data_IF_578155749279
#
_entry.id   IF_578155749279
#
_cell.length_a   1.000
_cell.length_b   1.000
_cell.length_c   1.000
_cell.angle_alpha   90.00
_cell.angle_beta   90.00
_cell.angle_gamma   90.00
#
_symmetry.space_group_name_H-M   'P 1'
#
loop_
_entity.id
_entity.type
_entity.pdbx_description
1 polymer ?
#
# COMPACT_ATOMS: atom_id res chain seq x y z
N UNK A 1 -14.32 -19.07 10.17
CA UNK A 1 -12.97 -18.40 10.15
C UNK A 1 -13.19 -17.09 10.64
N UNK A 2 -13.97 -16.00 9.88
CA UNK A 2 -14.19 -14.55 10.05
C UNK A 2 -15.20 -14.57 11.71
N UNK A 3 -16.19 -15.91 12.53
CA UNK A 3 -16.40 -15.61 13.39
C UNK A 3 -15.60 -15.54 14.67
N UNK A 4 -14.13 -16.18 14.28
CA UNK A 4 -13.12 -15.69 15.74
C UNK A 4 -12.84 -14.43 15.69
N UNK A 5 -12.77 -13.80 14.91
CA UNK A 5 -12.35 -12.34 14.71
C UNK A 5 -12.97 -11.63 15.88
N UNK A 6 -12.72 -10.22 16.36
CA UNK A 6 -13.65 -9.57 17.05
C UNK A 6 -14.11 -8.08 15.89
N UNK A 7 -15.25 -7.69 16.87
CA UNK A 7 -15.63 -7.09 15.94
C UNK A 7 -14.82 -5.63 15.75
N UNK A 8 -13.84 -4.71 16.63
CA UNK A 8 -13.10 -4.29 16.32
C UNK A 8 -12.01 -5.27 14.80
N UNK A 9 -11.22 -6.39 15.42
CA UNK A 9 -10.63 -6.64 14.02
C UNK A 9 -11.14 -6.56 13.10
N UNK A 10 -12.35 -7.43 12.89
CA UNK A 10 -13.68 -6.88 11.56
C UNK A 10 -13.68 -5.96 10.96
N UNK A 11 -13.85 -4.59 12.11
CA UNK A 11 -14.27 -2.82 11.27
C UNK A 11 -12.86 -2.61 10.36
N UNK A 12 -11.75 -3.19 11.18
CA UNK A 12 -10.37 -2.71 10.99
C UNK A 12 -10.33 -3.36 9.16
N UNK A 13 -10.53 -4.84 9.45
CA UNK A 13 -10.62 -5.43 7.89
C UNK A 13 -11.40 -4.80 6.71
N UNK A 14 -12.32 -4.66 7.46
CA UNK A 14 -13.44 -3.68 6.34
C UNK A 14 -13.06 -2.42 5.28
N UNK A 15 -12.08 -1.84 6.84
CA UNK A 15 -11.66 -0.46 6.29
C UNK A 15 -10.52 -0.80 5.11
N UNK A 16 -9.49 -1.89 5.69
CA UNK A 16 -8.58 -2.00 4.36
C UNK A 16 -8.99 -2.48 3.40
N UNK A 17 -10.43 -3.51 3.64
CA UNK A 17 -10.49 -3.79 2.08
C UNK A 17 -10.81 -2.36 0.89
N UNK A 18 -11.42 -1.56 1.85
CA UNK A 18 -12.16 -0.35 1.10
C UNK A 18 -11.29 0.29 0.19
N UNK A 19 -9.67 0.62 0.75
CA UNK A 19 -8.60 0.98 0.21
C UNK A 19 -7.57 0.31 0.04
N UNK A 20 -7.68 -0.96 -0.06
CA UNK A 20 -6.78 -1.96 -0.15
C UNK A 20 -6.18 -1.75 -1.99
N UNK A 21 -7.56 -1.19 -3.01
CA UNK A 21 -6.70 -1.21 -4.07
C UNK A 21 -6.27 0.06 -4.27
N UNK A 22 -6.74 1.26 -3.46
CA UNK A 22 -5.57 2.22 -3.62
C UNK A 22 -4.03 2.36 -3.07
N UNK A 23 -3.96 1.62 -2.16
CA UNK A 23 -2.36 1.41 -1.70
C UNK A 23 -1.91 0.42 -2.48
N UNK A 24 -2.63 -0.91 -3.61
CA UNK A 24 -2.06 -1.53 -4.60
C UNK A 24 -1.07 -0.41 -5.46
N UNK A 25 -2.35 0.36 -5.99
CA UNK A 25 -1.98 1.07 -6.79
C UNK A 25 -0.67 2.14 -6.42
N UNK A 26 -0.66 2.79 -5.57
CA UNK A 26 0.30 3.57 -4.68
C UNK A 26 1.87 2.88 -4.69
N UNK A 27 1.86 1.25 -3.82
CA UNK A 27 2.80 0.64 -4.03
C UNK A 27 2.92 0.00 -5.36
N UNK A 28 2.74 0.42 -6.45
CA UNK A 28 2.51 -0.32 -7.81
C UNK A 28 2.74 -1.85 -7.63
N UNK A 29 2.55 -2.77 -6.53
CA UNK A 29 2.59 -3.81 -6.31
C UNK A 29 1.11 -4.44 -5.88
N UNK A 30 0.79 -5.94 -5.98
CA UNK A 30 0.04 -6.44 -5.21
C UNK A 30 -0.08 -6.90 -4.43
N UNK A 31 -0.88 -6.17 -3.75
CA UNK A 31 -1.47 -5.99 -2.12
C UNK A 31 -2.26 -7.54 -1.35
N UNK A 32 -2.27 -7.91 -0.51
CA UNK A 32 -3.32 -9.25 -0.53
C UNK A 32 -3.12 -9.60 1.24
N UNK A 33 -4.57 -9.49 2.04
CA UNK A 33 -4.60 -9.44 3.29
C UNK A 33 -4.92 -11.23 3.55
N UNK A 34 -4.22 -11.75 4.49
CA UNK A 34 -3.99 -13.28 4.73
C UNK A 34 -4.75 -13.19 6.44
N UNK A 35 -5.38 -14.33 6.48
CA UNK A 35 -6.32 -14.87 7.85
C UNK A 35 -5.49 -16.11 7.91
N UNK A 36 -5.23 -16.21 9.06
CA UNK A 36 -4.76 -17.74 9.65
C UNK A 36 -6.15 -18.88 9.44
N UNK A 37 -6.02 -19.63 9.06
CA UNK A 37 -7.19 -20.87 9.44
C UNK A 37 -7.34 -21.81 10.99
N UNK A 38 -7.97 -22.11 11.46
CA UNK A 38 -8.40 -22.60 12.54
C UNK A 38 -7.06 -24.41 12.11
N UNK A 39 -7.09 -24.86 10.85
CA UNK A 39 -5.84 -25.50 10.87
C UNK A 39 -4.65 -24.67 10.34
N UNK A 40 -3.94 -24.51 11.22
CA UNK A 40 -2.90 -24.35 11.31
C UNK A 40 -1.85 -24.18 9.79
N UNK A 41 -2.07 -25.02 9.37
CA UNK A 41 -1.32 -25.50 7.99
C UNK A 41 -1.91 -24.90 6.36
N UNK A 42 -2.83 -23.71 7.19
CA UNK A 42 -3.77 -23.10 5.83
C UNK A 42 -3.49 -21.60 6.16
N UNK A 43 -3.66 -20.25 4.79
CA UNK A 43 -4.39 -19.55 5.61
C UNK A 43 -5.42 -18.85 4.39
N UNK A 44 -6.02 -18.44 4.36
CA UNK A 44 -7.06 -17.76 4.09
C UNK A 44 -7.00 -16.54 3.35
N UNK A 45 -7.22 -15.79 2.02
CA UNK A 45 -6.76 -14.59 1.35
C UNK A 45 -7.72 -14.24 1.67
N UNK A 46 -7.81 -13.36 2.77
CA UNK A 46 -9.22 -12.39 2.52
C UNK A 46 -9.46 -11.48 1.87
N UNK A 47 -8.62 -10.64 0.88
CA UNK A 47 -8.61 -9.74 -0.08
C UNK A 47 -7.32 -9.74 -1.10
N UNK A 48 -7.32 -9.82 -2.53
CA UNK A 48 -6.54 -9.38 -2.97
C UNK A 48 -6.55 -8.10 -4.12
N UNK A 49 -5.97 -7.52 -4.06
CA UNK A 49 -5.74 -5.98 -5.11
C UNK A 49 -4.31 -6.04 -6.19
N UNK A 50 -4.91 -6.33 -7.17
CA UNK A 50 -3.86 -6.09 -8.29
C UNK A 50 -3.64 -4.04 -8.64
N UNK A 51 -2.31 -3.48 -8.76
CA UNK A 51 -2.42 -2.20 -8.79
C UNK A 51 -2.88 -2.04 -10.41
N UNK A 52 -4.02 -0.93 -10.78
CA UNK A 52 -3.93 0.00 -11.90
C UNK A 52 -2.74 0.50 -12.91
N UNK A 53 -1.79 1.18 -12.21
CA UNK A 53 -0.92 1.73 -12.25
C UNK A 53 0.35 0.57 -12.97
N UNK A 54 0.75 -0.41 -12.72
CA UNK A 54 1.48 -1.50 -13.57
C UNK A 54 1.05 -1.95 -14.39
N UNK A 55 1.40 -1.92 -15.88
CA UNK A 55 0.99 -2.80 -17.15
C UNK A 55 1.89 -3.84 -17.19
N UNK A 56 1.19 -4.99 -16.89
CA UNK A 56 1.77 -6.82 -17.03
C UNK A 56 1.15 -7.49 -16.64
N UNK A 57 1.13 -8.84 -16.65
CA UNK A 57 0.74 -10.32 -16.96
C UNK A 57 -0.48 -10.15 -15.73
N UNK A 58 -1.96 -10.43 -15.68
CA UNK A 58 -3.12 -10.47 -14.94
C UNK A 58 -2.66 -11.36 -14.41
N UNK A 59 -2.66 -11.46 -12.99
CA UNK A 59 -1.99 -12.78 -11.63
C UNK A 59 -3.76 -13.17 -11.77
N UNK A 60 -3.59 -14.51 -11.19
CA UNK A 60 -5.14 -15.01 -10.64
C UNK A 60 -5.37 -14.32 -9.64
N UNK A 61 -6.68 -13.94 -9.14
CA UNK A 61 -7.05 -13.72 -8.13
C UNK A 61 -7.52 -14.72 -6.98
N UNK A 62 -6.60 -14.40 -5.88
CA UNK A 62 -7.03 -15.93 -4.88
C UNK A 62 -7.63 -15.37 -3.67
N UNK A 63 -8.68 -14.13 -4.13
CA UNK A 63 -9.76 -13.78 -3.07
C UNK A 63 -10.45 -14.56 -2.67
N UNK A 64 -10.55 -15.26 -1.48
CA UNK A 64 -11.71 -16.72 -0.96
C UNK A 64 -11.29 -17.55 -1.09
N UNK A 65 -9.76 -18.36 -1.28
CA UNK A 65 -9.08 -19.46 -1.46
C UNK A 65 -8.30 -19.58 -0.09
N UNK A 66 -7.97 -21.17 -0.05
CA UNK A 66 -7.03 -21.36 1.16
C UNK A 66 -5.98 -21.70 0.30
N UNK A 67 -4.83 -21.25 1.20
CA UNK A 67 -3.64 -21.43 0.67
C UNK A 67 -2.88 -22.19 1.67
N UNK A 68 -2.03 -23.19 1.20
CA UNK A 68 -1.15 -23.77 2.33
C UNK A 68 0.32 -23.17 2.44
N UNK A 69 -0.09 -23.48 4.17
CA UNK A 69 1.00 -21.93 4.85
C UNK A 69 2.52 -22.42 4.05
N UNK A 70 2.85 -23.38 3.54
CA UNK A 70 4.26 -23.91 2.80
C UNK A 70 4.34 -23.44 1.48
N UNK A 71 3.23 -23.14 1.11
CA UNK A 71 3.49 -22.09 0.10
C UNK A 71 3.44 -20.64 -0.27
N UNK A 72 3.52 -20.33 1.27
CA UNK A 72 2.93 -18.68 1.31
C UNK A 72 4.04 -18.77 2.16
N UNK A 73 5.91 -19.06 2.57
CA UNK A 73 6.75 -18.88 3.34
C UNK A 73 7.23 -18.06 4.22
N UNK A 74 6.99 -16.63 3.70
CA UNK A 74 7.24 -15.49 4.24
C UNK A 74 6.12 -14.90 5.06
N UNK A 75 4.45 -15.21 4.70
CA UNK A 75 3.43 -15.31 5.07
C UNK A 75 3.78 -15.82 6.69
N UNK A 76 3.69 -16.90 6.70
CA UNK A 76 3.78 -18.22 7.32
C UNK A 76 5.18 -17.39 8.57
N UNK A 77 6.00 -17.31 8.37
CA UNK A 77 7.35 -16.51 9.12
C UNK A 77 6.73 -15.48 9.73
N UNK A 78 6.38 -14.30 9.28
CA UNK A 78 5.12 -13.17 9.37
C UNK A 78 4.89 -13.30 10.93
N UNK A 79 3.50 -14.41 10.50
CA UNK A 79 2.37 -14.37 11.57
C UNK A 79 3.34 -15.04 12.33
N UNK A 80 4.13 -16.34 12.42
CA UNK A 80 4.68 -16.85 13.82
C UNK A 80 5.55 -16.16 14.99
N UNK A 81 6.58 -15.30 14.01
CA UNK A 81 7.08 -14.28 14.87
C UNK A 81 6.60 -13.05 15.39
N UNK A 82 5.54 -12.93 14.82
CA UNK A 82 4.92 -11.50 14.68
C UNK A 82 5.98 -10.37 14.34
N UNK A 83 6.56 -10.22 13.05
CA UNK A 83 7.63 -9.01 12.85
C UNK A 83 7.13 -9.07 11.13
N UNK A 84 7.53 -7.81 10.68
CA UNK A 84 7.72 -7.77 9.28
C UNK A 84 8.81 -9.06 8.69
N UNK A 85 8.49 -9.50 7.40
CA UNK A 85 9.46 -9.88 6.80
C UNK A 85 9.90 -9.67 5.69
N UNK A 86 10.53 -9.85 4.96
CA UNK A 86 11.12 -9.48 3.67
C UNK A 86 11.97 -10.73 2.67
N UNK A 87 11.44 -11.07 1.01
CA UNK A 87 12.35 -12.06 0.59
C UNK A 87 11.51 -11.90 -0.75
N UNK A 88 12.21 -12.59 -1.45
CA UNK A 88 12.11 -12.72 -2.97
C UNK A 88 10.90 -14.13 -3.25
N UNK A 89 9.87 -13.79 -4.11
CA UNK A 89 9.00 -14.61 -4.63
C UNK A 89 9.48 -14.52 -5.89
N UNK A 90 9.53 -16.06 -6.63
CA UNK A 90 9.23 -16.32 -7.88
C UNK A 90 7.71 -16.72 -8.08
N UNK A 91 7.15 -15.95 -9.09
CA UNK A 91 5.42 -16.04 -9.49
C UNK A 91 5.25 -16.91 -10.92
N UNK A 92 6.38 -16.34 -11.67
CA UNK A 92 6.61 -17.55 -12.73
C UNK A 92 7.87 -17.52 -13.29
N UNK A 93 8.32 -18.67 -14.26
CA UNK A 93 9.22 -19.43 -14.32
C UNK A 93 10.78 -17.66 -14.48
N UNK A 94 11.48 -17.74 -13.64
CA UNK A 94 12.66 -16.50 -13.66
C UNK A 94 12.11 -15.28 -13.37
N UNK A 95 11.39 -15.19 -13.41
CA UNK A 95 10.20 -13.99 -12.78
C UNK A 95 10.38 -13.43 -11.09
N UNK A 96 10.99 -12.74 -10.47
CA UNK A 96 11.25 -12.73 -9.30
C UNK A 96 10.62 -11.06 -8.58
N UNK A 97 9.93 -11.53 -7.52
CA UNK A 97 9.57 -10.00 -7.10
C UNK A 97 10.01 -10.11 -5.78
N UNK A 98 9.90 -8.75 -5.60
CA UNK A 98 10.32 -8.47 -3.71
C UNK A 98 8.87 -8.82 -3.06
N UNK A 99 8.56 -9.34 -1.91
CA UNK A 99 7.68 -9.16 -1.12
C UNK A 99 7.91 -9.07 -0.16
N UNK A 100 7.06 -8.25 0.72
CA UNK A 100 7.28 -7.58 1.86
C UNK A 100 5.86 -8.33 2.88
N UNK A 101 6.01 -8.81 3.58
CA UNK A 101 4.81 -9.06 4.51
C UNK A 101 5.08 -8.48 6.00
N UNK A 102 3.76 -8.15 6.28
CA UNK A 102 3.53 -7.19 7.92
C UNK A 102 2.57 -8.20 8.68
N UNK A 103 2.80 -8.52 9.80
CA UNK A 103 1.36 -9.18 10.38
C UNK A 103 0.62 -7.76 11.07
N UNK A 104 -0.77 -8.28 10.99
CA UNK A 104 -1.94 -6.86 11.18
C UNK A 104 -1.93 -7.45 12.91
N UNK A 105 -2.09 -6.56 13.24
CA UNK A 105 -1.79 -6.84 14.95
C UNK A 105 -3.61 -5.97 15.42
N UNK A 106 -3.67 -6.72 16.52
CA UNK A 106 -5.18 -5.94 17.81
C UNK A 106 -4.43 -5.17 18.65
N UNK A 107 -5.62 -4.21 19.34
CA UNK A 107 -4.81 -3.16 20.06
C UNK A 107 -3.78 -3.80 21.29
N UNK A 108 -3.67 -5.23 21.37
CA UNK A 108 -3.14 -5.93 22.16
C UNK A 108 -1.45 -6.05 21.74
N UNK A 109 -1.19 -6.02 20.48
CA UNK A 109 -0.29 -6.12 19.53
C UNK A 109 0.16 -7.75 19.03
N UNK A 110 -1.00 -8.57 18.96
CA UNK A 110 -1.09 -9.82 18.62
C UNK A 110 -1.71 -9.83 17.32
N UNK A 111 -1.01 -10.73 16.43
CA UNK A 111 -1.11 -10.79 14.89
C UNK A 111 -2.52 -11.70 14.96
N UNK A 112 -3.98 -11.14 14.16
CA UNK A 112 -4.84 -11.69 13.56
C UNK A 112 -4.59 -12.04 12.25
N UNK A 113 -3.82 -11.39 11.55
CA UNK A 113 -3.86 -11.63 10.06
C UNK A 113 -2.38 -11.11 9.54
N UNK A 114 -2.34 -11.12 8.35
CA UNK A 114 -1.15 -10.61 7.77
C UNK A 114 -1.38 -9.54 6.57
N UNK A 115 -0.91 -8.76 5.77
CA UNK A 115 -0.59 -8.42 4.65
C UNK A 115 0.69 -8.04 4.10
N UNK A 116 0.44 -8.49 2.94
CA UNK A 116 1.85 -8.53 1.91
C UNK A 116 1.61 -7.62 0.70
N UNK A 117 2.65 -7.02 0.85
CA UNK A 117 2.83 -6.30 -0.88
C UNK A 117 4.21 -6.99 -1.60
N UNK A 118 3.98 -6.83 -2.95
CA UNK A 118 4.44 -7.79 -3.59
C UNK A 118 4.85 -6.98 -4.77
N UNK A 119 5.87 -6.47 -5.12
CA UNK A 119 6.09 -5.52 -6.22
C UNK A 119 7.68 -6.22 -7.12
N UNK A 120 7.94 -5.45 -8.03
CA UNK A 120 9.27 -5.53 -8.67
C UNK A 120 10.63 -4.62 -8.52
N UNK A 121 9.61 -3.44 -8.41
CA UNK A 121 10.80 -2.24 -7.97
C UNK A 121 9.96 -1.40 -6.50
N UNK A 122 10.52 -2.47 -5.25
CA UNK A 122 10.16 -1.83 -4.32
C UNK A 122 10.52 -0.36 -3.33
N UNK A 123 9.84 0.44 -3.24
CA UNK A 123 10.44 1.79 -2.90
C UNK A 123 9.59 1.67 -1.48
N UNK A 124 10.57 1.59 -0.36
CA UNK A 124 10.20 1.49 1.02
C UNK A 124 9.36 2.30 1.61
N UNK A 125 9.83 3.92 1.44
CA UNK A 125 8.85 4.72 1.73
C UNK A 125 7.39 4.73 1.13
N UNK A 126 7.34 4.50 -0.13
CA UNK A 126 6.17 4.68 -0.69
C UNK A 126 5.11 3.13 -0.20
N UNK A 127 5.89 1.71 -0.05
CA UNK A 127 5.31 0.81 0.54
C UNK A 127 4.83 1.03 2.13
N UNK A 128 5.80 1.81 3.17
CA UNK A 128 5.29 1.95 4.44
C UNK A 128 4.10 3.27 4.62
N UNK A 129 4.10 4.30 3.36
CA UNK A 129 2.86 5.33 3.29
C UNK A 129 1.28 4.02 3.21
N UNK A 130 1.73 3.64 1.94
CA UNK A 130 0.97 2.62 2.03
C UNK A 130 -0.27 1.84 3.13
N UNK A 131 1.00 0.94 3.20
CA UNK A 131 0.79 0.46 4.99
C UNK A 131 0.21 1.40 5.96
N UNK A 132 0.46 2.27 6.28
CA UNK A 132 -0.09 3.40 6.89
C UNK A 132 -1.58 3.96 6.53
N UNK A 133 -2.05 4.34 5.63
CA UNK A 133 -3.26 4.73 4.99
C UNK A 133 -3.62 3.44 5.11
N UNK A 134 -3.85 2.00 5.04
CA UNK A 134 -4.67 0.92 5.45
C UNK A 134 -4.93 0.51 6.92
N UNK A 135 -3.72 1.08 7.59
CA UNK A 135 -3.64 0.91 9.19
C UNK A 135 -4.78 2.30 10.12
N UNK A 136 -4.53 3.46 9.31
CA UNK A 136 -4.97 4.37 9.69
C UNK A 136 -6.35 5.33 9.52
N UNK A 137 -6.87 4.69 7.93
CA UNK A 137 -7.82 5.34 7.54
C UNK A 137 -8.77 5.33 8.25
N UNK A 138 -9.95 6.78 8.95
CA UNK A 138 -11.26 6.57 9.31
C UNK A 138 -12.10 6.31 8.67
N UNK A 139 -12.82 5.31 9.28
CA UNK A 139 -13.77 4.64 8.52
C UNK A 139 -14.86 5.46 7.52
N UNK A 140 -15.30 7.27 8.24
CA UNK A 140 -15.61 8.36 7.71
C UNK A 140 -15.11 8.72 6.52
N UNK A 141 -13.93 8.29 6.42
CA UNK A 141 -12.97 9.13 5.01
C UNK A 141 -12.92 7.82 3.79
N UNK A 142 -13.57 6.65 4.33
CA UNK A 142 -13.48 5.40 2.97
C UNK A 142 -14.19 5.78 1.72
N UNK A 143 -15.45 6.58 1.99
CA UNK A 143 -16.49 6.83 0.24
C UNK A 143 -15.77 8.09 -0.03
N UNK A 144 -14.44 8.72 0.55
CA UNK A 144 -13.82 9.99 0.11
C UNK A 144 -13.72 10.01 -1.24
N UNK A 145 -14.01 11.10 -1.79
CA UNK A 145 -13.30 10.74 -3.65
C UNK A 145 -11.92 10.53 -3.82
N UNK A 146 -11.35 11.72 -2.87
CA UNK A 146 -9.47 11.50 -2.63
C UNK A 146 -8.76 10.51 -2.66
N UNK A 147 -10.05 9.52 -1.89
CA UNK A 147 -9.05 8.13 -1.83
C UNK A 147 -9.57 6.75 -2.76
N UNK A 148 -9.64 7.41 -4.16
CA UNK A 148 -10.29 6.44 -5.26
C UNK A 148 -9.09 5.81 -5.68
N UNK A 149 -9.16 5.12 -6.26
CA UNK A 149 -8.35 3.99 -7.59
C UNK A 149 -7.17 5.00 -8.07
N UNK A 150 -6.16 4.90 -8.17
CA UNK A 150 -5.08 5.76 -9.35
C UNK A 150 -5.36 4.83 -10.84
N UNK A 151 -5.19 5.98 -11.71
CA UNK A 151 -4.70 6.10 -12.93
C UNK A 151 -3.11 5.62 -13.08
N UNK A 152 -3.13 4.86 -14.62
CA UNK A 152 -1.88 5.06 -14.66
C UNK A 152 -0.96 5.85 -15.15
N UNK A 153 -1.79 7.46 -15.48
CA UNK A 153 -1.14 8.54 -16.10
C UNK A 153 -0.86 8.70 -14.32
N UNK A 154 -1.34 8.70 -13.14
CA UNK A 154 -0.92 9.37 -11.73
C UNK A 154 0.46 9.45 -11.24
N UNK A 155 0.81 10.32 -10.90
CA UNK A 155 1.92 10.69 -10.08
C UNK A 155 1.95 10.49 -8.87
N UNK A 156 2.80 9.97 -7.67
CA UNK A 156 2.44 10.03 -6.52
C UNK A 156 3.95 10.74 -5.76
N UNK A 157 4.15 11.71 -4.97
CA UNK A 157 5.06 11.95 -4.22
C UNK A 157 4.57 11.68 -2.45
N UNK A 158 5.32 11.46 -1.49
CA UNK A 158 5.47 11.56 -0.46
C UNK A 158 6.57 12.75 0.14
N UNK A 159 5.34 13.44 0.83
CA UNK A 159 6.36 14.59 1.30
C UNK A 159 6.51 14.87 3.30
N UNK A 160 7.46 15.21 3.80
CA UNK A 160 7.96 14.80 5.24
C UNK A 160 7.09 16.05 5.75
N UNK A 161 7.17 15.77 7.43
CA UNK A 161 6.77 17.36 7.84
C UNK A 161 6.89 18.50 8.09
N UNK A 162 8.62 18.31 7.03
CA UNK A 162 9.53 19.94 7.06
C UNK A 162 9.02 20.55 5.26
N UNK A 163 7.85 19.66 4.71
CA UNK A 163 7.28 19.87 3.42
C UNK A 163 8.92 19.50 2.53
N UNK A 164 9.49 18.74 2.12
CA UNK A 164 10.90 17.87 1.94
C UNK A 164 10.01 17.01 1.09
N UNK A 165 10.04 16.77 -0.25
CA UNK A 165 9.52 15.52 -0.98
C UNK A 165 10.59 14.12 -0.94
N UNK A 166 10.37 13.20 -0.07
CA UNK A 166 11.11 12.33 0.24
C UNK A 166 11.20 10.68 -0.84
N UNK A 167 10.02 10.70 -1.15
CA UNK A 167 9.31 9.52 -2.61
C UNK A 167 9.01 10.18 -3.53
N UNK A 168 8.74 9.43 -4.96
CA UNK A 168 8.12 9.42 -5.66
C UNK A 168 8.08 8.47 -6.47
N UNK A 169 7.17 8.21 -7.31
CA UNK A 169 7.19 7.33 -8.17
C UNK A 169 7.40 7.86 -9.54
N UNK A 170 7.81 7.10 -10.45
CA UNK A 170 8.28 7.30 -12.03
C UNK A 170 7.19 7.56 -12.68
N UNK A 171 6.48 7.82 -12.47
CA UNK A 171 5.67 9.04 -13.04
C UNK A 171 5.45 10.06 -12.44
N UNK A 172 5.38 10.26 -11.73
CA UNK A 172 5.88 12.00 -10.61
C UNK A 172 7.27 12.62 -11.23
N UNK A 173 8.25 11.03 -11.27
CA UNK A 173 9.39 12.01 -11.36
C UNK A 173 9.16 12.45 -12.97
N UNK A 174 8.61 11.61 -13.82
CA UNK A 174 8.82 11.80 -15.53
C UNK A 174 7.93 13.18 -15.75
N UNK A 175 6.92 13.57 -14.80
CA UNK A 175 5.96 14.81 -15.26
C UNK A 175 6.92 15.84 -14.95
N UNK A 176 7.78 16.11 -13.73
CA UNK A 176 8.82 16.57 -13.10
C UNK A 176 9.97 16.86 -14.08
N UNK A 177 10.51 15.62 -14.78
CA UNK A 177 11.17 15.82 -15.67
C UNK A 177 11.39 16.77 -17.41
N UNK A 178 9.57 16.71 -17.14
CA UNK A 178 9.25 17.04 -18.70
C UNK A 178 9.45 18.70 -18.31
N UNK A 179 9.38 19.30 -16.94
CA UNK A 179 8.91 20.48 -16.67
C UNK A 179 10.48 21.11 -15.88
N UNK A 180 11.62 20.26 -16.88
CA UNK A 180 12.86 20.31 -16.68
C UNK A 180 13.44 20.51 -15.16
N UNK A 181 12.94 19.89 -13.99
CA UNK A 181 13.39 20.64 -12.59
C UNK A 181 14.09 18.98 -12.38
N UNK A 182 15.52 19.22 -12.23
CA UNK A 182 16.41 18.18 -12.57
C UNK A 182 16.67 16.91 -11.34
N UNK A 183 16.09 17.57 -9.99
CA UNK A 183 16.36 16.57 -9.30
C UNK A 183 14.80 16.74 -8.03
N UNK A 184 13.56 15.82 -7.97
CA UNK A 184 12.62 16.21 -7.46
C UNK A 184 12.74 16.02 -6.15
N UNK A 185 13.46 14.54 -5.45
CA UNK A 185 14.00 14.14 -4.20
C UNK A 185 14.85 15.19 -3.74
N UNK A 186 14.19 15.51 -2.33
CA UNK A 186 15.04 16.63 -1.34
C UNK A 186 14.62 18.03 -1.69
N UNK A 187 14.18 18.33 -3.04
CA UNK A 187 13.40 19.69 -3.74
C UNK A 187 11.82 19.48 -2.03
N UNK A 188 12.15 20.97 -1.45
CA UNK A 188 11.04 21.57 -1.09
C UNK A 188 9.42 21.69 -1.75
N UNK A 189 8.02 21.51 -1.23
CA UNK A 189 7.20 22.01 -2.06
C UNK A 189 6.52 23.38 -2.21
N UNK A 190 7.58 23.98 -1.38
CA UNK A 190 7.24 25.44 -1.79
C UNK A 190 8.19 26.35 -2.27
N UNK A 191 9.57 25.55 -2.94
CA UNK A 191 10.55 26.30 -4.11
C UNK A 191 9.63 26.53 -5.45
N UNK A 192 10.40 27.79 -5.52
CA UNK A 192 9.63 28.67 -6.60
C UNK A 192 9.49 27.76 -8.25
N UNK A 193 10.23 26.63 -8.03
CA UNK A 193 9.92 25.72 -9.27
C UNK A 193 8.47 24.96 -8.95
N UNK A 194 8.15 24.50 -7.96
CA UNK A 194 7.28 23.12 -7.10
C UNK A 194 5.85 24.01 -7.04
N UNK A 195 6.29 25.32 -5.90
CA UNK A 195 5.51 26.10 -5.64
C UNK A 195 3.79 25.73 -5.21
N UNK A 196 3.82 24.54 -4.65
CA UNK A 196 2.66 24.04 -4.30
C UNK A 196 1.61 24.04 -2.49
N UNK A 197 0.93 25.37 -2.59
CA UNK A 197 0.56 25.82 -1.51
C UNK A 197 -0.60 24.53 -0.96
N UNK A 198 -1.20 23.58 -2.14
CA UNK A 198 -2.03 22.39 -1.42
C UNK A 198 -1.67 21.84 -0.06
N UNK A 199 -0.06 21.43 -0.54
CA UNK A 199 0.70 20.44 0.92
C UNK A 199 0.78 21.34 2.37
N UNK A 200 0.78 22.97 1.99
CA UNK A 200 0.83 23.21 3.43
C UNK A 200 -0.57 23.41 3.80
N UNK A 201 -1.67 23.75 3.13
CA UNK A 201 -3.09 23.31 3.82
C UNK A 201 -3.50 21.94 4.41
N UNK A 202 -2.74 21.01 3.47
CA UNK A 202 -3.45 19.93 3.44
C UNK A 202 -2.84 19.03 5.46
N UNK A 203 -1.25 19.87 5.37
CA UNK A 203 -0.62 19.36 6.48
C UNK A 203 -0.90 20.46 7.76
N UNK A 204 -1.72 21.52 7.51
CA UNK A 204 -2.10 22.10 8.50
C UNK A 204 -3.58 22.07 8.90
N UNK A 205 -4.36 21.37 7.55
CA UNK A 205 -5.45 21.08 8.58
C UNK A 205 -6.08 19.88 8.71
N UNK A 206 -5.38 18.61 7.99
CA UNK A 206 -5.33 17.48 7.94
C UNK A 206 -6.50 16.91 7.08
N UNK A 207 -7.08 17.52 6.73
CA UNK A 207 -7.84 17.24 5.39
C UNK A 207 -7.75 17.30 4.08
N UNK A 208 -7.73 16.33 3.28
CA UNK A 208 -7.44 15.68 2.03
C UNK A 208 -8.23 17.18 1.10
N UNK A 209 -6.96 17.72 0.03
CA UNK A 209 -7.65 18.73 -0.72
C UNK A 209 -7.25 18.25 -2.54
N UNK A 210 -8.18 18.75 -3.21
CA UNK A 210 -7.61 18.86 -4.32
C UNK A 210 -8.18 19.93 -5.78
N UNK A 211 -6.94 19.91 -6.23
CA UNK A 211 -7.18 21.60 -6.89
C UNK A 211 -6.67 20.79 -8.35
N UNK A 212 -7.09 21.89 -9.47
CA UNK A 212 -7.15 21.60 -10.62
C UNK A 212 -6.09 22.84 -11.05
N UNK A 213 -4.60 22.46 -11.52
CA UNK A 213 -3.79 23.59 -12.08
C UNK A 213 -3.68 23.45 -13.66
N UNK A 214 -3.95 24.76 -14.18
CA UNK A 214 -3.85 24.75 -15.59
C UNK A 214 -1.96 24.77 -15.90
N UNK A 215 -1.58 24.18 -16.41
CA UNK A 215 -0.44 24.46 -16.77
C UNK A 215 -0.23 25.04 -18.26
#
# INVERSE_FOLDING_TARGET
MLSNLTAEQKNSLQTMQAVLGLAADMAHGMVTIYLPCEDKKFVYVYKQEQPRTQRGSVRPDLTGRRIRLVEEPLVARSLQKNMPVRGKREWDLGVFNTMEVFPLRDGRGRSYGAISFETSAPDEIIIAQSLELLSNMPQSLVDNEHYKRMEPSDGIMVVDPNKLIIAANNRAKHMFDVMEIPQLIGCRTNDVAINWPLVGMVMETGTAESKEFNM
#
